data_IF_020212607483
#
_entry.id   IF_020212607483
#
_cell.length_a   1.000
_cell.length_b   1.000
_cell.length_c   1.000
_cell.angle_alpha   90.00
_cell.angle_beta   90.00
_cell.angle_gamma   90.00
#
_symmetry.space_group_name_H-M   'P 1'
#
loop_
_entity.id
_entity.type
_entity.pdbx_description
1 polymer ?
#
# COMPACT_ATOMS: atom_id res chain seq x y z
N UNK A 1 3.88 -6.09 -1.16
CA UNK A 1 3.26 -4.63 -1.12
C UNK A 1 2.27 -4.63 0.35
N UNK A 2 2.20 -3.50 0.77
CA UNK A 2 1.74 -3.43 1.76
C UNK A 2 0.97 -1.42 2.23
N UNK A 3 0.11 -1.76 2.48
CA UNK A 3 -1.14 -0.42 2.83
C UNK A 3 -0.72 0.19 4.27
N UNK A 4 -0.60 1.36 5.03
CA UNK A 4 -0.76 2.20 5.79
C UNK A 4 -1.71 2.84 6.03
N UNK A 5 -2.55 3.30 7.45
CA UNK A 5 -3.49 4.18 7.68
C UNK A 5 -2.24 5.93 7.83
N UNK A 6 -3.09 6.39 8.69
CA UNK A 6 -2.20 7.50 8.49
C UNK A 6 -1.61 7.90 10.09
N UNK A 7 -1.47 6.85 10.61
CA UNK A 7 -0.45 6.39 11.60
C UNK A 7 0.44 5.58 11.56
N UNK A 8 0.85 5.09 10.26
CA UNK A 8 1.86 3.82 10.11
C UNK A 8 1.32 2.83 10.62
N UNK A 9 0.12 2.44 10.57
CA UNK A 9 -0.34 1.51 10.98
C UNK A 9 -0.84 0.45 9.96
N UNK A 10 -0.32 -1.27 9.70
CA UNK A 10 -0.77 -1.94 8.97
C UNK A 10 -2.42 -1.97 8.64
N UNK A 11 -2.96 -1.38 7.04
CA UNK A 11 -4.33 -1.72 6.90
C UNK A 11 -4.46 -2.68 5.93
N UNK A 12 -3.26 -3.31 5.01
CA UNK A 12 -3.39 -4.25 3.82
C UNK A 12 -1.76 -4.46 3.52
N UNK A 13 -1.66 -6.15 3.71
CA UNK A 13 -0.43 -6.95 2.80
C UNK A 13 -0.55 -7.62 2.11
N UNK A 14 0.16 -8.02 1.20
CA UNK A 14 -0.06 -8.12 -0.09
C UNK A 14 1.46 -9.05 -0.40
N UNK A 15 2.21 -10.17 -0.96
CA UNK A 15 3.08 -11.22 -1.28
C UNK A 15 2.93 -11.37 -2.49
N UNK A 16 3.37 -11.16 -3.47
CA UNK A 16 3.52 -11.28 -4.81
C UNK A 16 5.19 -11.61 -5.54
N UNK A 17 5.57 -11.66 -6.60
CA UNK A 17 6.90 -11.83 -6.99
C UNK A 17 7.03 -10.93 -7.39
N UNK A 18 8.28 -10.39 -7.83
CA UNK A 18 8.85 -9.07 -8.26
C UNK A 18 8.97 -8.66 -9.38
N UNK A 19 8.23 -9.63 -10.41
CA UNK A 19 7.98 -9.31 -11.86
C UNK A 19 6.97 -8.56 -12.21
N UNK A 20 5.67 -8.55 -11.33
CA UNK A 20 4.73 -7.51 -11.70
C UNK A 20 5.20 -6.30 -11.10
N UNK A 21 4.47 -5.04 -12.44
CA UNK A 21 4.47 -3.57 -12.27
C UNK A 21 3.79 -3.54 -10.93
N UNK A 22 4.17 -2.32 -10.20
CA UNK A 22 4.12 -2.26 -8.38
C UNK A 22 2.20 -1.67 -8.48
N UNK A 23 1.73 -0.95 -9.79
CA UNK A 23 0.10 -0.75 -10.50
C UNK A 23 -0.45 -1.89 -9.94
N UNK A 24 0.02 -3.10 -10.74
CA UNK A 24 -1.18 -3.89 -10.55
C UNK A 24 -1.15 -4.52 -9.04
N UNK A 25 -0.56 -4.89 -8.46
CA UNK A 25 -0.18 -5.38 -6.69
C UNK A 25 -1.17 -4.57 -6.20
N UNK A 26 -2.10 -3.29 -6.39
CA UNK A 26 -2.64 -2.62 -5.73
C UNK A 26 -4.24 -3.03 -5.27
N UNK A 27 -4.40 -3.05 -6.70
CA UNK A 27 -5.93 -4.06 -6.17
C UNK A 27 -5.64 -5.32 -5.69
N UNK A 28 -4.74 -6.20 -5.76
CA UNK A 28 -4.91 -7.12 -4.71
C UNK A 28 -4.49 -7.12 -3.26
N UNK A 29 -3.74 -6.03 -2.96
CA UNK A 29 -3.79 -5.33 -1.74
C UNK A 29 -4.45 -5.13 -1.03
N UNK A 30 -5.78 -4.18 -2.06
CA UNK A 30 -6.67 -3.60 -1.14
C UNK A 30 -7.74 -4.82 -1.41
N UNK A 31 -7.38 -5.91 -2.11
CA UNK A 31 -8.57 -6.79 -1.30
C UNK A 31 -8.17 -7.58 -0.51
N UNK A 32 -7.31 -7.79 0.24
CA UNK A 32 -6.74 -8.49 1.45
C UNK A 32 -6.52 -7.69 2.73
N UNK A 33 -7.61 -6.47 2.28
CA UNK A 33 -7.46 -5.55 3.80
C UNK A 33 -7.66 -6.16 5.06
N UNK A 34 -7.44 -5.66 6.31
CA UNK A 34 -8.28 -6.14 7.30
C UNK A 34 -8.97 -5.34 7.93
N UNK A 35 -9.80 -4.34 7.50
CA UNK A 35 -10.86 -3.77 7.50
C UNK A 35 -11.95 -3.65 6.59
N UNK A 36 -13.27 -4.13 7.07
CA UNK A 36 -14.46 -4.22 5.82
C UNK A 36 -14.49 -3.31 4.88
N UNK A 37 -14.41 -1.73 5.33
CA UNK A 37 -14.34 -0.72 4.45
C UNK A 37 -12.73 -0.43 3.95
N UNK A 38 -12.86 -0.36 2.80
CA UNK A 38 -11.64 0.29 1.97
C UNK A 38 -11.20 1.94 2.34
N UNK A 39 -9.96 2.55 2.43
CA UNK A 39 -10.08 3.98 2.39
C UNK A 39 -10.22 4.89 1.65
N UNK A 40 -11.08 6.08 2.10
CA UNK A 40 -11.03 7.08 1.03
C UNK A 40 -10.52 7.19 0.24
N UNK A 41 -9.07 7.38 0.32
CA UNK A 41 -8.08 7.77 -0.42
C UNK A 41 -6.70 6.76 -0.09
N UNK A 42 -6.13 6.68 -1.12
CA UNK A 42 -4.51 5.78 -0.93
C UNK A 42 -3.56 7.13 -1.56
N UNK A 43 -2.46 6.88 -1.01
CA UNK A 43 -1.41 8.26 -0.89
C UNK A 43 0.09 7.10 -2.15
N UNK A 44 0.29 7.25 -2.98
CA UNK A 44 1.63 6.46 -3.50
C UNK A 44 2.10 7.46 -4.19
N UNK A 45 3.62 6.74 -4.79
CA UNK A 45 4.51 7.59 -5.25
C UNK A 45 4.28 7.84 -6.54
N UNK A 46 5.12 8.25 -7.36
CA UNK A 46 5.13 8.64 -9.12
C UNK A 46 4.58 7.28 -9.96
N UNK A 47 5.19 6.25 -8.99
CA UNK A 47 5.31 4.91 -9.83
C UNK A 47 3.74 4.71 -10.24
N UNK A 48 3.01 5.13 -8.97
CA UNK A 48 1.26 4.94 -9.12
C UNK A 48 0.53 6.03 -10.01
N UNK A 49 1.65 6.69 -10.49
CA UNK A 49 0.68 7.75 -11.43
C UNK A 49 0.09 6.62 -13.32
N UNK A 50 -1.05 6.42 -13.09
CA UNK A 50 -1.88 5.72 -13.70
C UNK A 50 -3.00 5.96 -13.81
N UNK A 51 -3.63 6.41 -14.81
CA UNK A 51 -4.88 6.91 -15.02
C UNK A 51 -6.37 5.97 -15.30
N UNK A 52 -5.82 4.71 -15.97
CA UNK A 52 -6.26 3.04 -15.79
C UNK A 52 -6.41 2.91 -14.06
N UNK A 53 -5.44 3.38 -13.61
CA UNK A 53 -5.56 2.99 -12.21
C UNK A 53 -6.47 3.26 -10.92
N UNK A 54 -6.62 5.07 -11.47
CA UNK A 54 -7.40 5.51 -11.05
C UNK A 54 -8.47 5.32 -11.10
N UNK A 55 -9.24 5.10 -12.51
CA UNK A 55 -10.64 4.92 -12.56
C UNK A 55 -11.01 3.46 -12.17
N UNK A 56 -9.70 2.39 -11.72
CA UNK A 56 -10.51 0.99 -11.35
C UNK A 56 -10.76 0.72 -10.00
N UNK A 57 -9.34 1.69 -9.17
CA UNK A 57 -9.94 1.98 -7.99
C UNK A 57 -11.02 2.87 -7.37
N UNK A 58 -11.37 3.49 -8.39
CA UNK A 58 -13.12 4.47 -7.88
C UNK A 58 -14.19 3.75 -8.20
N UNK A 59 -13.88 3.07 -9.35
CA UNK A 59 -15.36 2.24 -9.65
C UNK A 59 -15.02 1.27 -8.61
N UNK A 60 -14.09 0.25 -8.41
CA UNK A 60 -14.74 -1.24 -7.32
C UNK A 60 -14.72 -0.79 -5.84
N UNK A 61 -13.68 0.14 -5.34
CA UNK A 61 -13.71 0.21 -4.12
C UNK A 61 -13.73 1.83 -3.89
N UNK A 62 -14.28 3.08 -4.56
CA UNK A 62 -14.67 4.05 -4.05
C UNK A 62 -13.21 4.89 -3.70
N UNK A 63 -11.96 4.18 -3.89
CA UNK A 63 -11.14 4.70 -3.34
C UNK A 63 -10.41 5.69 -4.28
N UNK A 64 -10.08 7.34 -3.94
CA UNK A 64 -9.21 8.12 -4.88
C UNK A 64 -7.42 7.89 -4.51
N UNK A 65 -7.16 7.50 -5.56
CA UNK A 65 -5.89 7.36 -5.77
C UNK A 65 -4.97 9.03 -5.68
N UNK A 66 -4.25 9.08 -4.83
CA UNK A 66 -3.01 10.48 -4.81
C UNK A 66 -1.63 10.34 -4.79
N UNK A 67 -1.09 10.15 -6.18
CA UNK A 67 0.19 10.10 -6.68
C UNK A 67 0.76 11.21 -7.49
N UNK A 68 1.66 12.04 -7.01
CA UNK A 68 2.29 13.27 -7.73
C UNK A 68 2.58 12.55 -9.49
N UNK A 69 2.01 13.54 -10.47
CA UNK A 69 2.58 13.16 -11.98
C UNK A 69 4.01 12.54 -12.24
N UNK A 70 4.25 11.93 -13.09
CA UNK A 70 5.43 11.63 -13.89
C UNK A 70 6.02 12.79 -14.05
N UNK A 71 7.09 13.27 -14.14
CA UNK A 71 7.51 14.36 -14.95
C UNK A 71 7.69 13.87 -16.91
N UNK A 72 7.31 12.22 -17.28
CA UNK A 72 7.12 12.47 -18.62
C UNK A 72 5.82 12.76 -19.02
N UNK A 73 4.44 12.73 -18.48
CA UNK A 73 3.62 12.50 -18.42
C UNK A 73 2.95 13.86 -19.88
N UNK A 74 2.51 13.26 -20.71
CA UNK A 74 2.15 14.49 -21.82
C UNK A 74 0.17 14.73 -21.25
N UNK A 75 -0.17 13.94 -20.76
CA UNK A 75 -1.41 14.26 -20.74
C UNK A 75 -1.59 15.66 -19.21
N UNK A 76 -2.67 16.32 -19.92
CA UNK A 76 -3.01 17.43 -18.45
C UNK A 76 -3.16 16.87 -17.09
N UNK A 77 -3.00 18.04 -15.93
CA UNK A 77 -2.60 16.98 -14.76
C UNK A 77 -4.54 16.67 -14.56
N UNK A 78 -4.45 15.63 -13.59
CA UNK A 78 -6.07 15.17 -13.09
C UNK A 78 -5.85 15.79 -11.78
N UNK A 79 -4.75 15.79 -11.03
CA UNK A 79 -4.91 15.84 -9.46
C UNK A 79 -4.02 17.53 -8.79
N UNK A 80 -5.22 17.77 -8.11
CA UNK A 80 -4.93 19.36 -7.41
C UNK A 80 -4.00 19.20 -6.51
N UNK A 81 -3.05 20.42 -6.90
CA UNK A 81 -1.66 20.34 -6.03
C UNK A 81 -2.56 20.99 -4.13
N UNK A 82 -3.97 20.32 -3.78
CA UNK A 82 -3.88 20.65 -2.19
C UNK A 82 -3.94 19.40 -2.23
N UNK A 83 -4.59 18.45 -2.86
CA UNK A 83 -4.46 17.10 -2.63
C UNK A 83 -3.02 16.50 -2.51
N UNK A 84 -2.20 16.79 -3.14
CA UNK A 84 -0.67 16.63 -3.29
C UNK A 84 0.23 17.10 -1.46
N UNK A 85 -0.44 17.53 -0.91
CA UNK A 85 0.27 17.74 0.37
C UNK A 85 0.20 17.04 1.28
N UNK A 86 -0.81 15.88 1.00
CA UNK A 86 -1.17 14.79 2.01
C UNK A 86 0.28 13.58 1.47
N UNK A 87 0.69 13.95 0.19
CA UNK A 87 1.96 13.21 -0.29
C UNK A 87 3.00 13.26 0.68
N UNK A 88 3.18 14.41 1.10
CA UNK A 88 4.68 14.42 2.82
C UNK A 88 4.43 13.43 3.12
N UNK A 89 3.27 12.77 3.42
CA UNK A 89 3.07 12.21 4.57
C UNK A 89 3.38 10.48 3.94
N UNK A 90 3.68 10.33 2.97
CA UNK A 90 3.76 9.37 2.48
C UNK A 90 5.36 8.50 3.39
N UNK A 91 6.21 9.30 4.30
CA UNK A 91 7.28 7.86 4.58
C UNK A 91 6.81 7.36 5.81
N UNK A 92 5.08 7.35 6.63
CA UNK A 92 4.53 6.45 7.40
C UNK A 92 4.47 5.01 6.97
N UNK A 93 4.54 4.76 5.32
CA UNK A 93 4.52 3.48 5.09
C UNK A 93 6.23 2.83 5.57
N UNK A 94 7.14 4.08 5.48
CA UNK A 94 8.51 3.56 5.54
C UNK A 94 8.32 3.22 6.83
N UNK A 95 7.91 3.72 8.24
CA UNK A 95 8.11 3.27 9.20
C UNK A 95 7.22 1.89 9.55
N UNK A 96 6.15 1.65 9.12
CA UNK A 96 5.68 0.49 8.63
C UNK A 96 6.90 -0.70 8.67
N UNK A 97 7.27 -0.64 7.41
CA UNK A 97 8.52 -1.66 7.19
C UNK A 97 9.51 -1.68 7.34
N UNK A 98 9.81 -0.86 8.38
CA UNK A 98 11.18 -0.62 9.98
C UNK A 98 10.25 -1.14 11.14
N UNK A 99 9.23 -1.02 11.05
CA UNK A 99 8.41 -1.98 12.71
C UNK A 99 8.70 -3.36 11.86
N UNK A 100 8.13 -3.99 10.68
CA UNK A 100 8.36 -5.28 10.07
C UNK A 100 9.53 -5.99 10.08
N UNK A 101 10.60 -5.08 9.74
CA UNK A 101 12.01 -5.35 9.69
C UNK A 101 12.09 -5.53 11.46
N UNK A 102 11.62 -5.42 12.37
CA UNK A 102 12.51 -6.16 13.46
C UNK A 102 11.19 -7.38 13.65
N UNK A 103 10.82 -8.18 12.99
CA UNK A 103 10.40 -9.70 13.03
C UNK A 103 11.50 -10.67 11.99
N UNK A 104 11.68 -11.37 12.73
CA UNK A 104 13.20 -12.02 12.12
C UNK A 104 12.72 -13.05 11.03
N UNK A 105 10.85 -13.55 11.15
CA UNK A 105 10.63 -14.14 9.89
C UNK A 105 10.39 -13.50 8.63
N UNK A 106 9.94 -12.66 9.42
CA UNK A 106 9.94 -11.26 7.97
C UNK A 106 10.85 -10.66 7.34
N UNK A 107 11.82 -10.71 7.87
CA UNK A 107 13.68 -9.87 7.57
C UNK A 107 13.49 -11.08 6.34
N UNK A 108 13.81 -12.42 7.35
CA UNK A 108 13.86 -13.99 6.63
C UNK A 108 13.18 -14.69 6.18
N UNK A 109 12.77 -14.73 4.43
CA UNK A 109 12.27 -16.00 5.02
C UNK A 109 12.37 -17.33 4.44
N UNK A 110 11.59 -18.01 5.38
CA UNK A 110 12.33 -19.40 5.62
C UNK A 110 11.16 -20.15 4.71
N UNK A 111 9.86 -19.52 4.54
CA UNK A 111 8.74 -20.09 3.51
C UNK A 111 8.99 -20.44 2.51
N UNK A 112 8.84 -21.26 2.06
CA UNK A 112 8.78 -21.96 0.57
C UNK A 112 7.54 -21.70 -0.03
N UNK A 113 6.51 -21.43 0.58
CA UNK A 113 5.16 -21.08 0.03
C UNK A 113 4.83 -20.05 0.08
N UNK A 114 4.50 -18.92 -0.89
CA UNK A 114 4.25 -17.92 -0.58
C UNK A 114 3.03 -17.37 0.44
N UNK A 115 1.89 -18.10 0.75
CA UNK A 115 0.77 -18.63 1.74
C UNK A 115 1.64 -17.84 2.84
N UNK A 116 1.95 -18.92 2.99
CA UNK A 116 2.60 -19.29 4.60
C UNK A 116 3.66 -17.74 4.99
N UNK A 117 4.59 -17.33 4.08
CA UNK A 117 4.93 -16.07 4.44
C UNK A 117 4.39 -14.99 4.86
N UNK A 118 2.55 -14.99 3.87
CA UNK A 118 2.02 -13.89 4.02
C UNK A 118 1.61 -13.78 5.36
N UNK A 119 0.78 -15.27 6.01
CA UNK A 119 0.57 -15.68 7.26
C UNK A 119 1.66 -15.20 8.19
N UNK A 120 2.93 -15.04 7.94
CA UNK A 120 3.89 -14.50 8.96
C UNK A 120 4.26 -12.96 9.04
N UNK A 121 3.68 -12.20 7.57
CA UNK A 121 3.59 -11.07 7.72
C UNK A 121 2.51 -10.31 8.02
N UNK A 122 1.12 -11.51 8.19
CA UNK A 122 -0.23 -10.82 8.61
C UNK A 122 0.27 -10.86 10.40
N UNK A 123 0.53 -11.71 10.62
CA UNK A 123 0.99 -11.86 12.26
C UNK A 123 1.80 -11.03 12.58
N UNK A 124 2.57 -10.56 12.16
CA UNK A 124 3.49 -9.46 12.48
C UNK A 124 2.53 -8.19 12.39
N UNK A 125 1.70 -7.93 11.09
CA UNK A 125 0.86 -6.87 11.55
C UNK A 125 0.13 -6.68 12.36
N UNK A 126 -0.23 -8.36 13.17
CA UNK A 126 -1.56 -8.18 14.28
C UNK A 126 -0.63 -7.92 15.68
N UNK A 127 0.69 -8.24 15.41
CA UNK A 127 1.81 -7.95 16.49
C UNK A 127 1.38 -6.64 16.82
N UNK A 128 1.65 -5.94 15.31
CA UNK A 128 1.94 -4.28 15.58
C UNK A 128 1.04 -4.01 15.85
N UNK A 129 -0.31 -4.70 15.52
CA UNK A 129 -1.72 -3.60 15.46
C UNK A 129 -2.09 -3.46 16.94
N UNK A 130 -1.91 -4.62 18.18
CA UNK A 130 -2.03 -5.29 19.30
C UNK A 130 -1.03 -3.95 20.27
N UNK A 131 -0.26 -3.10 19.83
CA UNK A 131 0.67 -2.51 21.00
C UNK A 131 0.25 -0.66 20.73
N UNK A 132 -0.76 -0.80 19.68
CA UNK A 132 -1.50 0.82 19.78
C UNK A 132 -3.08 0.50 20.28
N UNK A 133 -3.47 -1.07 20.97
CA UNK A 133 -4.91 -0.73 21.30
C UNK A 133 -4.60 -0.64 22.78
#
# INVERSE_FOLDING_TARGET
MAISDGHGLPLAVHVASASPHETKLVEPTLQQRFLAEAPERLIGDRAYDSDPLDVQLRERFGVQLVAPHKCTRSKAPTQDGRVLRRYRRRWKIERLFAWLHNFRRVVIRWEYYPENFLGMVQLACAVILLRYL
#
